data_IF_058897858763
#
_entry.id   IF_058897858763
#
_cell.length_a   1.000
_cell.length_b   1.000
_cell.length_c   1.000
_cell.angle_alpha   90.00
_cell.angle_beta   90.00
_cell.angle_gamma   90.00
#
_symmetry.space_group_name_H-M   'P 1'
#
loop_
_entity.id
_entity.type
_entity.pdbx_description
1 polymer ?
#
# COMPACT_ATOMS: atom_id res chain seq x y z
N UNK A 1 -3.62 -28.41 -16.18
CA UNK A 1 -2.59 -27.26 -16.71
C UNK A 1 -1.34 -27.36 -15.80
N UNK A 2 -0.85 -28.52 -15.96
CA UNK A 2 0.49 -28.59 -16.81
C UNK A 2 1.73 -28.58 -16.36
N UNK A 3 2.20 -29.58 -15.58
CA UNK A 3 2.93 -30.17 -16.85
C UNK A 3 4.10 -29.99 -17.01
N UNK A 4 4.89 -29.45 -15.66
CA UNK A 4 6.30 -29.07 -15.92
C UNK A 4 7.22 -30.16 -15.69
N UNK A 5 7.45 -30.44 -17.34
CA UNK A 5 8.79 -31.57 -17.29
C UNK A 5 10.05 -30.80 -16.79
N UNK A 6 10.88 -31.55 -15.54
CA UNK A 6 12.29 -31.08 -15.04
C UNK A 6 13.04 -32.33 -15.78
N UNK A 7 14.14 -31.87 -15.97
CA UNK A 7 15.14 -33.22 -16.80
C UNK A 7 16.07 -32.77 -15.93
N UNK A 8 15.82 -33.99 -15.15
CA UNK A 8 16.92 -34.47 -14.33
C UNK A 8 16.37 -35.64 -13.18
N UNK A 9 16.21 -36.94 -13.31
CA UNK A 9 15.16 -37.72 -12.68
C UNK A 9 16.40 -38.60 -11.61
N UNK A 10 16.86 -37.86 -10.50
CA UNK A 10 17.28 -38.26 -9.30
C UNK A 10 15.90 -39.56 -8.66
N UNK A 11 16.22 -40.48 -7.74
CA UNK A 11 15.72 -41.28 -7.21
C UNK A 11 14.84 -41.11 -5.91
N UNK A 12 15.47 -39.60 -5.04
CA UNK A 12 14.94 -39.05 -4.08
C UNK A 12 14.11 -38.03 -5.02
N UNK A 13 14.04 -37.28 -6.03
CA UNK A 13 12.28 -36.70 -6.98
C UNK A 13 11.31 -37.36 -7.02
N UNK A 14 11.96 -38.59 -7.51
CA UNK A 14 10.68 -39.68 -7.30
C UNK A 14 10.25 -39.73 -6.48
N UNK A 15 11.11 -40.58 -5.23
CA UNK A 15 10.08 -40.60 -3.78
C UNK A 15 9.26 -39.28 -3.60
N UNK A 16 10.15 -37.85 -3.52
CA UNK A 16 9.38 -36.62 -2.82
C UNK A 16 8.41 -36.45 -3.89
N UNK A 17 8.32 -36.49 -5.17
CA UNK A 17 6.98 -36.65 -6.07
C UNK A 17 5.47 -37.55 -5.14
N UNK A 18 6.29 -38.95 -5.32
CA UNK A 18 5.19 -39.35 -4.69
C UNK A 18 4.62 -39.41 -3.10
N UNK A 19 5.45 -39.13 -2.46
CA UNK A 19 5.03 -38.39 -1.28
C UNK A 19 3.85 -37.47 -1.30
N UNK A 20 4.22 -36.35 -2.58
CA UNK A 20 3.30 -35.26 -2.46
C UNK A 20 2.00 -35.69 -3.34
N UNK A 21 2.10 -36.19 -4.37
CA UNK A 21 1.06 -36.59 -5.19
C UNK A 21 -0.12 -37.55 -4.26
N UNK A 22 0.63 -38.64 -3.30
CA UNK A 22 0.01 -39.10 -1.73
C UNK A 22 -1.16 -37.89 -1.65
N UNK A 23 -0.18 -36.97 -0.86
CA UNK A 23 -0.70 -36.04 -0.17
C UNK A 23 -2.00 -34.47 -1.19
N UNK A 24 -1.37 -33.97 -2.30
CA UNK A 24 -2.47 -33.28 -3.35
C UNK A 24 -3.32 -34.19 -3.68
N UNK A 25 -3.38 -35.10 -4.34
CA UNK A 25 -4.89 -35.90 -4.92
C UNK A 25 -5.91 -36.07 -4.22
N UNK A 26 -5.73 -36.16 -2.59
CA UNK A 26 -7.24 -36.14 -2.06
C UNK A 26 -7.47 -34.81 -2.37
N UNK A 27 -6.79 -34.10 -1.65
CA UNK A 27 -6.77 -32.28 -1.57
C UNK A 27 -7.74 -31.95 -2.77
N UNK A 28 -7.00 -32.58 -4.34
CA UNK A 28 -7.63 -31.63 -6.07
C UNK A 28 -9.22 -32.50 -6.00
N UNK A 29 -8.73 -34.03 -5.70
CA UNK A 29 -10.17 -34.87 -5.41
C UNK A 29 -11.17 -34.14 -4.77
N UNK A 30 -11.33 -33.66 -3.68
CA UNK A 30 -12.10 -33.02 -2.65
C UNK A 30 -12.48 -31.80 -3.71
N UNK A 31 -11.50 -30.91 -3.72
CA UNK A 31 -11.80 -29.51 -4.46
C UNK A 31 -12.79 -29.45 -5.70
N UNK A 32 -12.69 -30.88 -6.58
CA UNK A 32 -13.38 -30.78 -7.99
C UNK A 32 -14.54 -31.34 -7.63
N UNK A 33 -14.68 -33.02 -6.85
CA UNK A 33 -15.86 -33.94 -6.49
C UNK A 33 -16.90 -33.19 -5.31
N UNK A 34 -16.35 -31.91 -4.37
CA UNK A 34 -17.30 -31.58 -3.73
C UNK A 34 -17.31 -30.28 -3.56
N UNK A 35 -16.06 -29.20 -3.65
CA UNK A 35 -16.41 -27.86 -3.31
C UNK A 35 -16.81 -27.57 -5.13
N UNK A 36 -16.56 -27.51 -6.41
CA UNK A 36 -16.60 -26.95 -7.46
C UNK A 36 -17.84 -26.96 -7.85
N UNK A 37 -18.44 -28.08 -7.68
CA UNK A 37 -19.92 -28.29 -8.13
C UNK A 37 -21.10 -27.68 -7.09
N UNK A 38 -20.33 -27.77 -5.49
CA UNK A 38 -21.46 -26.64 -4.45
C UNK A 38 -21.11 -25.18 -4.79
N UNK A 39 -19.95 -25.04 -5.37
CA UNK A 39 -19.91 -23.35 -5.76
C UNK A 39 -20.90 -22.57 -6.22
N UNK A 40 -21.86 -22.00 -5.70
CA UNK A 40 -22.89 -21.36 -6.52
C UNK A 40 -21.91 -20.02 -7.27
N UNK A 41 -21.80 -20.00 -8.71
CA UNK A 41 -21.34 -18.45 -9.02
C UNK A 41 -21.87 -17.41 -8.90
N UNK A 42 -21.91 -16.51 -8.09
CA UNK A 42 -22.49 -15.32 -7.52
C UNK A 42 -21.54 -14.40 -7.84
N UNK A 43 -22.08 -13.63 -8.76
CA UNK A 43 -21.18 -12.56 -9.91
C UNK A 43 -21.17 -11.68 -8.25
N UNK A 44 -19.97 -10.80 -8.08
CA UNK A 44 -19.78 -9.56 -6.93
C UNK A 44 -19.15 -8.44 -7.65
N UNK A 45 -19.53 -7.59 -7.31
CA UNK A 45 -18.67 -6.25 -7.94
C UNK A 45 -18.40 -5.06 -7.25
N UNK A 46 -17.03 -4.72 -7.25
CA UNK A 46 -16.09 -3.59 -6.53
C UNK A 46 -16.91 -2.41 -6.60
N UNK A 47 -17.27 -2.15 -5.20
CA UNK A 47 -18.22 -0.85 -4.85
C UNK A 47 -17.40 0.05 -5.62
N UNK A 48 -17.98 1.06 -6.64
CA UNK A 48 -17.42 2.28 -6.96
C UNK A 48 -17.66 4.00 -6.30
N UNK A 49 -17.19 4.64 -5.63
CA UNK A 49 -17.52 5.62 -4.88
C UNK A 49 -17.42 7.12 -5.37
N UNK A 50 -18.32 8.01 -5.61
CA UNK A 50 -17.90 9.04 -6.45
C UNK A 50 -17.12 10.01 -5.75
N UNK A 51 -16.44 10.86 -6.57
CA UNK A 51 -15.67 12.05 -5.40
C UNK A 51 -16.56 12.84 -5.17
N UNK A 52 -16.30 13.32 -4.18
CA UNK A 52 -17.04 14.76 -3.20
C UNK A 52 -16.20 15.36 -3.20
N UNK A 53 -16.36 16.65 -3.17
CA UNK A 53 -15.83 18.08 -2.85
C UNK A 53 -15.09 17.87 -1.75
N UNK A 54 -13.74 18.46 -1.35
CA UNK A 54 -12.82 18.14 -0.33
C UNK A 54 -13.23 19.37 0.12
N UNK A 55 -12.37 19.37 1.77
CA UNK A 55 -12.80 20.01 2.48
C UNK A 55 -12.29 21.95 2.66
N UNK A 56 -11.81 22.06 1.67
CA UNK A 56 -11.02 23.33 0.72
C UNK A 56 -12.09 24.11 0.28
N UNK A 57 -12.90 23.17 -0.03
CA UNK A 57 -14.54 23.97 -1.24
C UNK A 57 -15.22 24.01 -0.14
N UNK A 58 -15.45 23.74 0.99
CA UNK A 58 -16.82 23.47 2.12
C UNK A 58 -16.74 24.92 2.42
N UNK A 59 -18.08 24.63 2.77
CA UNK A 59 -17.81 26.26 3.97
C UNK A 59 -18.10 25.98 5.41
N UNK A 60 -17.24 27.02 5.98
CA UNK A 60 -17.19 26.83 7.49
C UNK A 60 -18.53 26.21 8.09
N UNK A 61 -19.31 26.30 7.71
CA UNK A 61 -20.67 26.83 8.75
C UNK A 61 -21.61 25.53 7.86
N UNK A 62 -21.32 24.57 6.96
CA UNK A 62 -21.88 23.42 6.83
C UNK A 62 -21.47 22.53 7.16
N UNK A 63 -22.17 21.57 8.14
CA UNK A 63 -21.61 20.72 8.53
C UNK A 63 -21.92 18.77 8.05
N UNK A 64 -22.66 19.27 7.13
CA UNK A 64 -23.23 18.51 5.98
C UNK A 64 -21.89 17.61 4.45
N UNK A 65 -21.28 18.88 4.16
CA UNK A 65 -20.49 18.88 3.38
C UNK A 65 -19.35 18.59 3.95
N UNK A 66 -18.96 19.21 5.21
CA UNK A 66 -17.78 18.32 6.46
C UNK A 66 -17.72 17.25 5.98
N UNK A 67 -18.79 16.46 6.63
CA UNK A 67 -19.00 15.17 6.94
C UNK A 67 -18.81 14.03 5.87
N UNK A 68 -19.12 14.67 5.10
CA UNK A 68 -19.01 14.08 3.34
C UNK A 68 -17.39 14.14 3.14
N UNK A 69 -16.75 14.95 3.25
CA UNK A 69 -15.37 15.79 3.01
C UNK A 69 -14.71 14.55 4.13
N UNK A 70 -15.07 14.61 5.09
CA UNK A 70 -14.32 14.00 5.97
C UNK A 70 -14.39 12.32 5.90
N UNK A 71 -15.51 11.93 5.24
CA UNK A 71 -16.01 10.33 4.94
C UNK A 71 -15.18 9.80 4.09
N UNK A 72 -14.72 11.03 2.55
CA UNK A 72 -14.37 10.17 1.51
C UNK A 72 -12.34 10.52 2.33
N UNK A 73 -12.40 11.68 2.92
CA UNK A 73 -10.41 11.66 4.23
C UNK A 73 -10.68 9.82 4.67
N UNK A 74 -11.41 9.48 5.13
CA UNK A 74 -11.15 8.08 5.94
C UNK A 74 -11.20 7.46 5.09
N UNK A 75 -12.18 7.28 3.59
CA UNK A 75 -11.56 6.06 2.74
C UNK A 75 -10.51 6.28 2.53
N UNK A 76 -9.98 7.45 1.32
CA UNK A 76 -8.55 7.44 0.93
C UNK A 76 -7.52 7.16 2.00
N UNK A 77 -7.77 7.51 3.00
CA UNK A 77 -6.43 7.10 4.25
C UNK A 77 -6.73 5.25 4.18
N UNK A 78 -7.52 4.53 4.35
CA UNK A 78 -7.86 3.42 3.91
C UNK A 78 -7.51 2.51 3.01
N UNK A 79 -7.20 3.58 1.71
CA UNK A 79 -6.43 3.01 0.80
C UNK A 79 -5.26 2.87 0.79
N UNK A 80 -5.02 3.92 1.15
CA UNK A 80 -3.23 4.39 1.41
C UNK A 80 -2.34 3.36 1.96
N UNK A 81 -3.17 3.01 3.12
CA UNK A 81 -2.30 2.42 4.65
C UNK A 81 -2.60 0.54 3.45
N UNK A 82 -3.29 0.31 2.79
CA UNK A 82 -3.31 -0.82 1.86
C UNK A 82 -2.39 -0.75 0.39
N UNK A 83 -2.36 0.06 -0.01
CA UNK A 83 -0.96 0.58 -0.48
C UNK A 83 0.59 0.63 -0.17
N UNK A 84 0.55 1.08 1.17
CA UNK A 84 1.68 0.83 2.11
C UNK A 84 1.84 -0.94 1.95
N UNK A 85 1.00 -1.72 3.07
CA UNK A 85 0.94 -3.03 3.17
C UNK A 85 1.04 -3.49 1.70
N UNK A 86 1.21 -3.73 0.58
CA UNK A 86 1.35 -3.83 -0.30
C UNK A 86 2.53 -3.86 -1.10
N UNK A 87 3.20 -2.84 -1.11
CA UNK A 87 4.77 -2.34 -0.81
C UNK A 87 5.40 -3.18 -0.08
N UNK A 88 4.83 -3.47 1.05
CA UNK A 88 5.75 -3.59 2.19
C UNK A 88 5.50 -5.19 1.81
N UNK A 89 4.45 -6.27 1.64
CA UNK A 89 4.46 -7.45 1.42
C UNK A 89 5.43 -7.79 -0.05
N UNK A 90 4.93 -6.92 -0.67
CA UNK A 90 6.44 -7.17 -2.16
C UNK A 90 7.60 -7.01 -1.78
N UNK A 91 8.14 -6.50 -1.08
CA UNK A 91 9.77 -6.06 -0.38
C UNK A 91 10.06 -7.54 0.19
N UNK A 92 8.62 -7.60 1.18
CA UNK A 92 9.46 -9.55 2.00
C UNK A 92 9.08 -10.46 1.30
N UNK A 93 8.42 -10.58 0.38
CA UNK A 93 8.66 -11.66 -0.38
C UNK A 93 9.82 -11.49 -1.68
N UNK A 94 10.19 -10.40 -1.33
CA UNK A 94 11.46 -10.48 -2.45
C UNK A 94 13.02 -10.42 -1.77
N UNK A 95 12.75 -10.13 -0.54
CA UNK A 95 13.86 -10.83 0.24
C UNK A 95 14.17 -11.87 0.48
N UNK A 96 12.83 -12.37 0.84
CA UNK A 96 12.39 -14.06 1.42
C UNK A 96 13.11 -15.26 -0.09
N UNK A 97 12.82 -14.57 -1.24
CA UNK A 97 12.86 -15.24 -2.62
C UNK A 97 14.77 -15.00 -2.98
N UNK A 98 15.15 -13.72 -2.65
CA UNK A 98 16.52 -13.83 -3.07
C UNK A 98 17.77 -13.80 -2.17
N UNK A 99 17.27 -14.04 -1.04
CA UNK A 99 18.02 -14.88 0.03
C UNK A 99 19.31 -15.42 -0.25
N UNK A 100 20.55 -15.57 -0.13
CA UNK A 100 21.12 -14.11 0.65
C UNK A 100 21.78 -12.42 0.02
N UNK A 101 21.65 -12.70 -1.18
CA UNK A 101 21.69 -11.82 -2.15
C UNK A 101 20.63 -10.30 -1.90
N UNK A 102 19.49 -10.42 -1.55
CA UNK A 102 18.55 -9.71 -1.16
C UNK A 102 18.71 -8.04 -1.27
N UNK A 103 19.80 -7.86 -0.61
CA UNK A 103 19.92 -5.93 -0.61
C UNK A 103 20.60 -5.27 -1.50
N UNK A 104 20.78 -5.84 -2.52
CA UNK A 104 21.09 -5.03 -4.19
C UNK A 104 20.19 -5.53 -4.75
N UNK A 105 19.45 -6.49 -4.75
CA UNK A 105 18.23 -7.23 -5.89
C UNK A 105 17.21 -6.42 -5.63
N UNK A 106 16.76 -6.51 -4.08
CA UNK A 106 15.48 -6.22 -3.29
C UNK A 106 15.56 -4.30 -3.58
N UNK A 107 16.42 -3.58 -3.43
CA UNK A 107 16.47 -2.33 -3.38
C UNK A 107 15.88 -1.70 -4.08
N UNK A 108 15.15 -1.65 -5.35
CA UNK A 108 14.30 -0.56 -5.89
C UNK A 108 12.73 -0.87 -5.58
N UNK A 109 12.53 -2.08 -5.25
CA UNK A 109 11.35 -1.96 -3.83
C UNK A 109 11.50 -1.80 -2.58
N UNK A 110 12.55 -1.90 -2.08
CA UNK A 110 12.99 -1.06 -0.86
C UNK A 110 12.85 0.63 -1.04
N UNK A 111 13.21 1.00 -1.93
CA UNK A 111 13.37 2.44 -2.13
C UNK A 111 11.61 2.85 -2.12
N UNK A 112 11.05 2.35 -3.26
CA UNK A 112 9.67 2.75 -3.40
C UNK A 112 9.10 2.99 -2.07
N UNK A 113 9.10 1.37 -1.06
CA UNK A 113 8.41 1.44 0.00
C UNK A 113 8.85 2.51 0.81
N UNK A 114 9.76 2.77 1.37
CA UNK A 114 10.39 4.16 1.76
C UNK A 114 9.99 5.52 1.20
N UNK A 115 10.13 5.70 0.18
CA UNK A 115 9.04 6.63 -0.62
C UNK A 115 8.10 6.88 -0.42
N UNK A 116 6.61 5.75 -0.41
CA UNK A 116 5.65 5.55 -0.09
C UNK A 116 5.30 6.02 1.35
N UNK A 117 6.13 5.04 2.13
CA UNK A 117 6.25 5.51 3.10
C UNK A 117 5.85 6.99 3.83
N UNK A 118 7.30 7.46 3.34
CA UNK A 118 7.42 8.97 3.58
C UNK A 118 6.14 9.94 3.19
N UNK A 119 5.68 9.37 2.04
CA UNK A 119 4.65 10.03 1.31
C UNK A 119 3.18 9.93 2.12
N UNK A 120 3.10 8.88 3.08
CA UNK A 120 2.38 8.37 3.61
C UNK A 120 2.19 9.31 4.81
N UNK A 121 3.27 9.20 5.66
CA UNK A 121 3.43 10.18 7.29
C UNK A 121 3.24 11.32 6.57
N UNK A 122 4.01 12.40 5.47
CA UNK A 122 4.02 13.23 5.27
C UNK A 122 2.45 14.17 5.09
N UNK A 123 1.26 13.31 4.53
CA UNK A 123 0.15 13.35 4.76
C UNK A 123 -0.56 12.99 6.16
N UNK A 124 -0.51 12.02 6.53
CA UNK A 124 -1.09 11.21 7.26
C UNK A 124 -0.48 11.03 8.56
N UNK A 125 0.81 11.59 9.29
CA UNK A 125 1.21 11.87 10.47
C UNK A 125 1.12 12.21 11.38
N UNK A 126 1.22 12.85 12.84
CA UNK A 126 1.17 13.67 13.58
C UNK A 126 -0.13 13.81 13.89
N UNK A 127 -1.40 13.57 13.31
CA UNK A 127 -2.79 14.22 13.33
C UNK A 127 -3.39 13.76 14.20
N UNK A 128 -2.92 13.02 15.44
CA UNK A 128 -3.81 12.28 16.44
C UNK A 128 -4.71 11.13 16.05
N UNK A 129 -5.24 10.86 17.32
CA UNK A 129 -6.24 9.80 17.21
C UNK A 129 -7.98 10.30 16.28
N UNK A 130 -7.88 11.54 16.49
CA UNK A 130 -9.03 12.06 15.64
C UNK A 130 -8.87 12.97 14.85
N UNK A 131 -7.46 12.87 13.82
CA UNK A 131 -7.18 13.38 13.05
C UNK A 131 -8.55 13.33 11.83
N UNK A 132 -8.74 14.77 11.49
CA UNK A 132 -9.92 14.69 10.42
C UNK A 132 -9.12 15.42 8.94
N UNK A 133 -10.18 15.55 8.17
CA UNK A 133 -9.68 16.17 6.95
C UNK A 133 -9.32 17.61 6.92
N UNK A 134 -9.72 18.84 8.00
CA UNK A 134 -9.70 19.80 8.73
C UNK A 134 -7.71 20.43 9.13
N UNK A 135 -7.60 19.31 9.90
CA UNK A 135 -6.37 18.93 10.73
C UNK A 135 -5.54 18.75 9.57
N UNK A 136 -5.96 17.67 8.23
CA UNK A 136 -4.81 17.18 7.30
C UNK A 136 -4.42 18.57 6.39
N UNK A 137 -5.50 19.59 6.31
CA UNK A 137 -5.62 20.46 5.20
C UNK A 137 -4.37 21.47 6.34
N UNK A 138 -4.75 22.15 7.56
CA UNK A 138 -3.86 22.95 8.15
C UNK A 138 -2.39 22.40 8.19
N UNK A 139 -2.29 20.94 8.53
CA UNK A 139 -1.22 20.38 8.02
C UNK A 139 -0.35 20.67 6.68
N UNK A 140 -1.20 20.66 5.28
CA UNK A 140 -0.58 21.07 4.26
C UNK A 140 -0.64 22.21 4.06
N UNK A 141 -1.29 23.37 4.78
CA UNK A 141 -0.88 24.57 4.67
C UNK A 141 0.05 25.09 5.36
N UNK A 142 0.42 24.50 6.48
CA UNK A 142 1.59 25.01 7.22
C UNK A 142 3.20 24.72 6.54
N UNK A 143 2.94 23.26 5.55
CA UNK A 143 4.00 22.93 5.27
C UNK A 143 4.27 23.61 3.63
N UNK A 144 3.27 24.28 3.15
CA UNK A 144 3.24 25.42 1.90
C UNK A 144 3.63 26.36 2.51
N UNK A 145 3.37 27.35 3.52
CA UNK A 145 4.41 28.23 4.51
C UNK A 145 5.04 28.22 4.38
N UNK A 146 6.07 26.52 4.95
CA UNK A 146 7.59 26.80 5.16
C UNK A 146 7.99 26.99 4.09
N UNK A 147 7.54 26.01 2.93
CA UNK A 147 8.26 25.74 1.55
C UNK A 147 8.21 27.61 1.04
N UNK A 148 7.08 28.04 1.39
CA UNK A 148 7.57 29.36 0.83
C UNK A 148 8.41 30.32 1.33
N UNK A 149 8.96 30.20 2.78
CA UNK A 149 9.97 30.78 3.66
C UNK A 149 11.34 30.49 3.53
N UNK A 150 11.70 28.94 3.29
CA UNK A 150 12.98 28.54 3.16
C UNK A 150 13.75 27.51 2.22
N UNK A 151 12.40 27.31 1.38
CA UNK A 151 12.56 26.83 -0.15
C UNK A 151 12.16 25.45 -0.11
N UNK A 152 12.17 24.33 -0.61
CA UNK A 152 11.82 22.79 -0.46
C UNK A 152 11.89 22.03 0.98
N UNK A 153 10.87 21.36 1.45
CA UNK A 153 11.51 21.08 2.76
C UNK A 153 12.49 19.63 2.73
N UNK A 154 13.19 19.98 3.58
CA UNK A 154 14.35 19.01 4.31
C UNK A 154 15.92 20.23 3.37
N UNK A 155 15.90 21.45 2.99
CA UNK A 155 17.02 22.30 3.10
C UNK A 155 17.57 22.96 3.75
N UNK A 156 16.75 22.87 5.15
CA UNK A 156 17.43 23.25 6.52
C UNK A 156 16.89 24.98 6.30
N UNK A 157 16.85 25.53 7.81
CA UNK A 157 16.75 26.91 7.47
C UNK A 157 17.51 27.86 7.17
N UNK A 158 17.42 28.45 6.31
CA UNK A 158 18.39 29.58 5.47
C UNK A 158 19.34 30.43 6.67
N UNK A 159 20.16 30.28 7.01
CA UNK A 159 20.67 31.41 8.25
C UNK A 159 20.19 33.02 7.91
N UNK A 160 19.73 33.49 8.73
CA UNK A 160 19.38 35.74 8.08
C UNK A 160 20.46 36.28 7.79
N UNK A 161 20.89 35.33 7.40
CA UNK A 161 23.27 35.96 7.33
C UNK A 161 22.80 36.07 5.79
N UNK A 162 22.39 34.99 4.83
CA UNK A 162 22.15 34.96 3.18
C UNK A 162 20.89 36.28 2.53
N UNK A 163 20.10 36.14 3.55
CA UNK A 163 19.04 37.42 2.55
C UNK A 163 19.11 38.53 2.79
N UNK A 164 20.39 38.92 2.76
CA UNK A 164 20.90 40.41 2.74
C UNK A 164 21.57 40.51 1.53
N UNK A 165 21.79 39.73 0.91
CA UNK A 165 22.93 39.92 -0.81
C UNK A 165 21.82 39.34 -1.76
N UNK A 166 20.86 39.47 -1.84
CA UNK A 166 19.96 39.04 -2.75
C UNK A 166 19.14 40.06 -3.37
#
# INVERSE_FOLDING_TARGET
MGGDDHPGQNNFVKFAGFIGSLLEDPVVWFRKKIVEPNQKDSTWYHHKLKRVPTIDECYTDDPICKFEANQQFSRDRAVDNEVLNILRQRFEDCVTYEAPDHVSRCKKLKEMYDEASTNWFIKYGDLGAYGNAETALAKQKHRMIWERRHGPVGSGKQAKNEMQDQ
#
